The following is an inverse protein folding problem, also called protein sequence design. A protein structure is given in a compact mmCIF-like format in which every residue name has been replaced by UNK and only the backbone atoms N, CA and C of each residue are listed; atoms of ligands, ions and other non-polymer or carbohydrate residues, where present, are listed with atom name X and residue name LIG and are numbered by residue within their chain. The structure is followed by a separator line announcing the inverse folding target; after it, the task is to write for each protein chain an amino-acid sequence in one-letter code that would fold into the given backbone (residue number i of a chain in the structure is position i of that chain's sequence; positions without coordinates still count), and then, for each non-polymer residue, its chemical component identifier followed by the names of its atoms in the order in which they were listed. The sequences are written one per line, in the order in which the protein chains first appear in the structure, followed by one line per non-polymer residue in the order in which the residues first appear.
data_IF_618632695880
#
_entry.id   IF_618632695880
#
_cell.length_a   1.000
_cell.length_b   1.000
_cell.length_c   1.000
_cell.angle_alpha   90.00
_cell.angle_beta   90.00
_cell.angle_gamma   90.00
#
_symmetry.space_group_name_H-M   'P 1'
#
loop_
_entity.id
_entity.type
_entity.pdbx_description
1 polymer ?
#
# COMPACT_ATOMS: atom_id res chain seq x y z
N UNK A 1 5.99 9.32 22.03
CA UNK A 1 5.44 7.73 21.57
C UNK A 1 6.53 7.27 20.14
N UNK A 2 7.29 6.45 21.05
CA UNK A 2 8.08 6.01 19.86
C UNK A 2 7.58 4.80 19.17
N UNK A 3 7.77 5.12 17.49
CA UNK A 3 7.40 3.99 16.57
C UNK A 3 8.22 2.89 17.30
N UNK A 4 7.58 1.81 17.37
CA UNK A 4 8.34 0.25 17.62
C UNK A 4 8.88 0.24 16.20
N UNK A 5 9.82 -0.66 16.34
CA UNK A 5 10.97 -0.65 15.34
C UNK A 5 9.88 -1.65 14.03
N UNK A 6 8.80 -2.72 14.33
CA UNK A 6 8.39 -3.24 13.55
C UNK A 6 7.42 -2.53 12.67
N UNK A 7 6.92 -1.38 13.24
CA UNK A 7 5.93 -0.32 12.54
C UNK A 7 7.16 -0.43 11.03
N UNK A 8 8.32 0.05 11.47
CA UNK A 8 8.99 0.60 9.90
C UNK A 8 9.14 -0.58 8.89
N UNK A 9 8.90 -1.93 9.56
CA UNK A 9 9.26 -3.02 8.26
C UNK A 9 7.70 -2.64 7.89
N UNK A 10 6.59 -2.54 8.17
CA UNK A 10 5.30 -2.68 7.78
C UNK A 10 5.39 -1.70 6.93
N UNK A 11 5.83 -0.20 6.93
CA UNK A 11 6.11 0.78 6.59
C UNK A 11 6.60 0.27 4.81
N UNK A 12 8.10 -0.11 5.19
CA UNK A 12 8.86 -0.33 4.17
C UNK A 12 8.39 -1.27 3.12
N UNK A 13 7.89 -2.28 3.64
CA UNK A 13 7.18 -3.20 3.15
C UNK A 13 5.63 -2.54 2.18
N UNK A 14 5.13 -1.53 2.83
CA UNK A 14 4.38 -0.74 2.07
C UNK A 14 4.52 -0.45 0.46
N UNK A 15 5.86 -0.16 0.84
CA UNK A 15 6.18 1.09 -0.27
C UNK A 15 6.32 0.14 -2.01
N UNK A 16 7.07 -1.05 -1.61
CA UNK A 16 7.08 -1.62 -2.92
C UNK A 16 5.56 -2.37 -3.21
N UNK A 17 4.68 -2.55 -2.14
CA UNK A 17 3.22 -2.93 -2.74
C UNK A 17 2.78 -2.08 -2.97
N UNK A 18 2.59 -0.87 -2.46
CA UNK A 18 1.99 0.10 -3.34
C UNK A 18 2.46 0.66 -4.79
N UNK A 19 3.98 0.65 -5.24
CA UNK A 19 4.18 0.40 -6.55
C UNK A 19 3.61 -0.11 -7.49
N UNK A 20 3.79 -1.61 -7.06
CA UNK A 20 3.22 -2.79 -7.17
C UNK A 20 2.00 -3.05 -7.76
N UNK A 21 1.08 -2.34 -6.96
CA UNK A 21 -0.54 -2.31 -6.96
C UNK A 21 -0.38 -1.05 -8.19
N UNK A 22 0.55 0.07 -8.21
CA UNK A 22 -0.24 1.07 -9.40
C UNK A 22 0.79 0.61 -10.71
N UNK A 23 1.43 -0.30 -10.66
CA UNK A 23 2.12 -0.49 -11.76
C UNK A 23 1.16 -1.32 -12.82
N UNK A 24 0.30 -2.13 -11.87
CA UNK A 24 -1.12 -3.25 -12.09
C UNK A 24 -2.32 -2.36 -12.65
N UNK A 25 -2.34 -1.28 -11.57
CA UNK A 25 -3.54 0.11 -12.17
C UNK A 25 -3.58 0.41 -13.80
N UNK A 26 -1.89 0.84 -13.95
CA UNK A 26 -1.57 0.85 -15.52
C UNK A 26 -1.82 0.07 -16.25
N UNK A 27 -2.04 -0.65 -16.19
CA UNK A 27 -1.58 -2.05 -16.79
C UNK A 27 -3.29 -2.22 -17.19
N UNK A 28 -4.19 -2.39 -16.29
CA UNK A 28 -5.74 -2.59 -16.05
C UNK A 28 -6.37 -1.30 -16.72
N UNK A 29 -5.81 -0.10 -16.63
CA UNK A 29 -6.98 0.95 -17.05
C UNK A 29 -5.63 2.16 -18.06
N UNK A 30 -5.43 1.78 -19.37
CA UNK A 30 -4.24 2.12 -20.05
C UNK A 30 -5.06 4.04 -20.01
N UNK A 31 -3.97 4.86 -20.03
CA UNK A 31 -4.50 6.54 -20.51
C UNK A 31 -5.66 6.55 -19.17
N UNK A 32 -5.83 5.72 -18.79
CA UNK A 32 -7.20 6.60 -17.52
C UNK A 32 -6.39 6.26 -15.80
N UNK A 33 -5.42 7.22 -15.86
CA UNK A 33 -4.67 7.58 -14.61
C UNK A 33 -5.52 7.46 -13.04
N UNK A 34 -6.36 8.17 -13.64
CA UNK A 34 -6.83 7.92 -12.15
C UNK A 34 -8.08 6.96 -11.24
N UNK A 35 -8.34 5.99 -12.87
CA UNK A 35 -9.25 4.81 -12.17
C UNK A 35 -8.06 3.64 -12.12
N UNK A 36 -7.04 3.80 -12.39
CA UNK A 36 -5.53 2.98 -11.97
C UNK A 36 -4.75 3.52 -10.74
N UNK A 37 -4.87 4.86 -10.18
CA UNK A 37 -4.48 5.26 -9.13
C UNK A 37 -5.23 4.82 -7.94
N UNK A 38 -6.70 5.03 -8.21
CA UNK A 38 -7.97 4.66 -7.32
C UNK A 38 -7.84 3.12 -6.53
N UNK A 39 -7.57 2.37 -7.97
CA UNK A 39 -7.76 0.84 -7.87
C UNK A 39 -6.43 0.53 -7.01
N UNK A 40 -5.25 1.06 -7.35
CA UNK A 40 -4.07 0.89 -6.29
C UNK A 40 -4.14 1.28 -4.76
N UNK A 41 -5.07 2.31 -4.86
CA UNK A 41 -5.13 2.74 -3.18
C UNK A 41 -5.89 1.86 -2.44
N UNK A 42 -6.92 1.74 -2.85
CA UNK A 42 -8.01 0.77 -2.93
C UNK A 42 -7.33 -0.66 -2.55
N UNK A 43 -6.74 -1.20 -3.57
CA UNK A 43 -5.78 -2.49 -3.35
C UNK A 43 -4.52 -2.68 -1.58
N UNK A 44 -4.39 -1.28 -1.51
CA UNK A 44 -2.97 -0.54 -0.66
C UNK A 44 -4.07 -0.84 0.97
N UNK A 45 -5.35 -0.27 1.07
CA UNK A 45 -6.29 -0.56 1.98
C UNK A 45 -6.40 -1.65 2.54
N UNK A 46 -7.08 -2.66 1.25
CA UNK A 46 -7.60 -3.99 1.46
C UNK A 46 -6.70 -4.58 1.79
N UNK A 47 -5.39 -4.61 0.97
CA UNK A 47 -4.20 -5.74 1.20
C UNK A 47 -3.77 -5.47 3.07
N UNK A 48 -3.63 -4.46 3.51
CA UNK A 48 -2.82 -3.71 5.01
C UNK A 48 -4.53 -3.89 5.70
N UNK A 49 -5.21 -3.79 5.33
CA UNK A 49 -6.22 -3.80 6.63
C UNK A 49 -6.66 -5.51 6.96
N UNK A 50 -6.28 -6.34 5.25
CA UNK A 50 -6.93 -7.90 5.04
C UNK A 50 -6.08 -8.64 6.13
N UNK A 51 -4.64 -8.35 6.22
CA UNK A 51 -3.73 -8.42 7.04
C UNK A 51 -3.82 -8.95 8.51
N UNK A 52 -4.57 -7.57 8.94
CA UNK A 52 -4.73 -7.22 10.19
C UNK A 52 -5.74 -8.01 10.78
N UNK A 53 -6.98 -7.80 9.96
CA UNK A 53 -8.50 -8.91 10.18
C UNK A 53 -7.93 -10.05 10.04
N UNK A 54 -7.02 -11.35 9.66
CA UNK A 54 -6.79 -12.60 9.22
C UNK A 54 -5.92 -12.61 10.50
N UNK A 55 -5.02 -11.38 10.79
CA UNK A 55 -4.39 -12.64 12.21
C UNK A 55 -5.55 -11.63 13.37
N UNK A 56 -6.07 -11.19 13.50
CA UNK A 56 -7.29 -10.84 14.11
C UNK A 56 -8.29 -12.39 14.41
N UNK A 57 -9.05 -13.03 13.17
CA UNK A 57 -9.79 -13.85 13.05
C UNK A 57 -8.80 -15.43 13.19
N UNK A 58 -7.56 -15.16 12.97
CA UNK A 58 -7.27 -16.50 13.05
C UNK A 58 -6.42 -17.26 14.15
N UNK A 59 -5.76 -15.80 15.29
CA UNK A 59 -4.96 -15.71 15.83
C UNK A 59 -3.20 -16.30 15.51
N UNK A 60 -3.21 -16.08 13.97
CA UNK A 60 -1.67 -16.15 13.83
C UNK A 60 -1.16 -14.94 13.18
N UNK A 61 -0.29 -14.30 13.99
CA UNK A 61 -0.10 -13.38 13.65
C UNK A 61 0.40 -12.67 14.73
N UNK A 62 0.92 -11.26 15.03
CA UNK A 62 0.43 -10.02 15.66
C UNK A 62 -0.52 -9.46 15.19
N UNK A 63 -1.59 -9.04 15.91
CA UNK A 63 -2.78 -7.97 15.62
C UNK A 63 -2.58 -6.39 16.18
N UNK A 64 -2.39 -5.77 15.58
CA UNK A 64 -1.88 -4.57 15.43
C UNK A 64 -2.06 -3.33 14.53
N UNK A 65 -3.25 -2.93 14.80
CA UNK A 65 -3.80 -1.94 14.02
C UNK A 65 -2.92 -0.86 13.15
N UNK A 66 -2.42 -0.79 13.82
CA UNK A 66 -0.56 0.82 13.70
C UNK A 66 0.48 -0.17 12.39
N UNK A 67 0.12 -1.46 12.57
CA UNK A 67 0.50 -2.27 11.24
C UNK A 67 0.45 -1.87 10.16
N UNK A 68 -1.05 -2.12 9.91
CA UNK A 68 -1.81 -2.04 8.85
C UNK A 68 -1.74 -0.07 8.36
N UNK A 69 -1.43 0.89 9.11
CA UNK A 69 -1.49 2.33 8.89
C UNK A 69 -0.10 1.95 8.31
N UNK A 70 0.61 1.67 8.98
CA UNK A 70 2.32 1.97 8.61
C UNK A 70 2.13 1.68 7.07
N UNK A 71 2.13 0.43 6.29
CA UNK A 71 1.78 -0.49 5.59
C UNK A 71 1.30 0.17 4.70
N UNK A 72 -0.22 1.25 4.71
CA UNK A 72 -0.79 2.58 3.80
C UNK A 72 0.04 3.39 3.59
N UNK A 73 0.64 4.09 4.57
CA UNK A 73 1.21 5.12 4.65
C UNK A 73 2.21 4.42 3.33
N UNK A 74 3.39 3.65 3.54
CA UNK A 74 3.86 3.25 2.96
C UNK A 74 3.82 2.59 1.15
N UNK A 75 2.42 2.59 1.58
CA UNK A 75 1.82 1.75 -0.40
C UNK A 75 1.59 3.24 -0.61
N UNK A 76 1.07 4.43 -0.03
CA UNK A 76 0.57 5.93 -1.01
C UNK A 76 1.90 5.93 -1.23
N UNK A 77 3.56 5.99 -0.64
CA UNK A 77 4.33 6.81 -0.94
C UNK A 77 5.13 6.06 -2.00
N UNK A 78 5.23 4.67 -2.29
CA UNK A 78 5.63 3.94 -3.53
C UNK A 78 4.42 4.14 -4.79
N UNK A 79 2.85 4.52 -4.37
CA UNK A 79 2.09 4.77 -5.46
C UNK A 79 2.48 6.35 -6.11
N UNK A 80 2.73 7.04 -5.28
CA UNK A 80 3.15 8.08 -5.48
C UNK A 80 4.37 8.59 -6.53
N UNK A 81 5.18 7.68 -6.26
CA UNK A 81 6.93 7.78 -6.62
C UNK A 81 6.28 7.29 -7.96
N UNK A 82 5.54 6.28 -8.33
CA UNK A 82 5.33 5.66 -10.30
C UNK A 82 4.61 6.70 -10.62
N UNK A 83 3.47 7.54 -9.53
CA UNK A 83 2.55 8.87 -10.10
C UNK A 83 3.28 9.63 -10.99
N UNK A 84 4.20 10.40 -10.03
CA UNK A 84 5.06 11.46 -10.43
C UNK A 84 5.99 10.90 -11.82
N UNK A 85 6.27 9.93 -11.56
CA UNK A 85 7.30 9.36 -12.72
C UNK A 85 6.42 9.56 -13.64
N UNK A 86 5.50 9.14 -14.00
CA UNK A 86 4.38 8.96 -15.43
C UNK A 86 4.24 10.65 -15.81
N UNK A 87 3.82 11.26 -14.93
CA UNK A 87 3.57 12.78 -15.32
C UNK A 87 5.06 13.90 -15.83
N UNK A 88 5.89 12.66 -15.49
CA UNK A 88 7.70 14.24 -15.75
C UNK A 88 7.78 13.25 -17.02
N UNK A 89 7.67 11.85 -17.60
CA UNK A 89 7.62 11.54 -18.87
C UNK A 89 7.17 11.10 -19.39
N UNK A 90 5.64 11.42 -18.89
CA UNK A 90 4.51 11.28 -20.39
C UNK A 90 4.06 12.24 -21.34
#
# INVERSE_FOLDING_TARGET
MKIAPDKWKHFYVGIPMGMVLQLVGFFLFPGQLGYGALFAFVGIVVISYGFELFSLVTGKGHHELMDAVAAVVGGFLGQGVLLLGDYWIG
#
